data_IF_168069160665
#
_entry.id   IF_168069160665
#
_cell.length_a   1.000
_cell.length_b   1.000
_cell.length_c   1.000
_cell.angle_alpha   90.00
_cell.angle_beta   90.00
_cell.angle_gamma   90.00
#
_symmetry.space_group_name_H-M   'P 1'
#
loop_
_entity.id
_entity.type
_entity.pdbx_description
1 polymer ?
#
# COMPACT_ATOMS: atom_id res chain seq x y z
N UNK A 1 23.50 -7.09 -5.70
CA UNK A 1 23.55 -5.84 -4.64
C UNK A 1 24.03 -4.79 -5.62
N UNK A 2 24.25 -4.18 -6.87
CA UNK A 2 24.96 -2.96 -7.33
C UNK A 2 24.16 -2.08 -6.88
N UNK A 3 25.51 -1.10 -6.39
CA UNK A 3 25.19 0.35 -5.68
C UNK A 3 24.64 1.30 -6.59
N UNK A 4 23.45 1.89 -6.56
CA UNK A 4 22.81 2.94 -7.00
C UNK A 4 23.85 4.29 -6.61
N UNK A 5 24.82 4.21 -7.42
CA UNK A 5 25.68 5.57 -7.68
C UNK A 5 25.13 7.11 -7.17
N UNK A 6 25.04 7.16 -5.97
CA UNK A 6 24.15 8.48 -5.79
C UNK A 6 25.35 9.39 -5.18
N UNK A 7 25.69 10.16 -6.09
CA UNK A 7 27.05 11.64 -6.51
C UNK A 7 26.31 12.69 -5.77
N UNK A 8 26.87 13.53 -4.38
CA UNK A 8 26.06 14.67 -4.36
C UNK A 8 26.30 15.39 -5.59
N UNK A 9 25.56 16.47 -5.74
CA UNK A 9 25.33 16.47 -6.92
C UNK A 9 25.17 18.43 -6.00
N UNK A 10 26.08 19.45 -5.94
CA UNK A 10 26.18 20.06 -5.66
C UNK A 10 25.43 21.53 -6.55
N UNK A 11 24.27 21.73 -6.31
CA UNK A 11 23.60 22.92 -7.22
C UNK A 11 23.68 24.67 -7.73
N UNK A 12 24.52 24.75 -8.19
CA UNK A 12 25.27 25.50 -8.65
C UNK A 12 23.96 26.34 -9.26
N UNK A 13 22.76 27.36 -8.77
CA UNK A 13 21.90 28.25 -9.06
C UNK A 13 22.38 28.73 -10.20
N UNK A 14 21.67 28.29 -11.62
CA UNK A 14 22.39 29.39 -12.98
C UNK A 14 21.76 30.69 -12.60
N UNK A 15 22.60 31.64 -13.02
CA UNK A 15 21.99 32.77 -12.42
C UNK A 15 20.86 33.14 -13.48
N UNK A 16 19.65 33.63 -12.74
CA UNK A 16 18.49 34.16 -13.80
C UNK A 16 18.97 34.89 -14.88
N UNK A 17 19.10 34.21 -16.51
CA UNK A 17 19.23 35.40 -17.30
C UNK A 17 18.19 36.53 -17.27
N UNK A 18 19.06 38.00 -17.62
CA UNK A 18 18.47 38.87 -17.27
C UNK A 18 17.22 39.21 -18.17
N UNK A 19 16.01 39.18 -18.20
CA UNK A 19 14.74 39.23 -18.87
C UNK A 19 14.89 40.45 -19.86
N UNK A 20 15.21 39.98 -21.28
CA UNK A 20 15.35 40.37 -22.32
C UNK A 20 14.28 40.23 -23.38
N UNK A 21 13.27 39.34 -22.86
CA UNK A 21 12.06 39.63 -23.60
C UNK A 21 11.12 39.01 -22.56
N UNK A 22 9.57 39.86 -22.37
CA UNK A 22 8.23 39.49 -21.77
C UNK A 22 8.01 37.69 -22.04
N UNK A 23 8.86 37.56 -21.55
CA UNK A 23 8.17 35.66 -21.16
C UNK A 23 8.80 35.26 -19.41
N UNK A 24 8.06 35.59 -18.95
CA UNK A 24 7.71 34.93 -17.74
C UNK A 24 8.27 33.48 -17.82
N UNK A 25 9.77 33.12 -17.31
CA UNK A 25 9.97 31.45 -17.45
C UNK A 25 9.99 31.24 -16.23
N UNK A 26 8.98 30.77 -15.56
CA UNK A 26 8.85 29.97 -14.54
C UNK A 26 9.30 28.76 -14.79
N UNK A 27 10.33 28.81 -14.20
CA UNK A 27 11.53 27.87 -14.55
C UNK A 27 10.99 25.86 -13.39
N UNK A 28 10.02 26.52 -12.66
CA UNK A 28 8.63 26.33 -11.64
C UNK A 28 8.38 24.29 -12.40
N UNK A 29 7.90 23.49 -11.50
CA UNK A 29 8.76 22.92 -10.71
C UNK A 29 10.20 22.84 -10.47
N UNK A 30 10.48 23.10 -9.24
CA UNK A 30 12.26 22.33 -8.62
C UNK A 30 12.16 21.04 -8.49
N UNK A 31 11.06 20.65 -7.95
CA UNK A 31 10.77 19.51 -7.38
C UNK A 31 9.88 18.71 -8.24
N UNK A 32 9.89 17.29 -8.25
CA UNK A 32 8.51 16.43 -8.41
C UNK A 32 8.46 15.56 -7.38
N UNK A 33 7.63 15.29 -6.64
CA UNK A 33 7.11 14.47 -5.88
C UNK A 33 5.99 13.33 -6.56
N UNK A 34 6.49 12.15 -6.91
CA UNK A 34 5.43 11.06 -7.11
C UNK A 34 5.18 9.92 -6.22
N UNK A 35 3.91 9.94 -5.87
CA UNK A 35 2.76 9.27 -5.04
C UNK A 35 3.06 7.59 -5.89
N UNK A 36 3.35 6.32 -5.10
CA UNK A 36 3.91 4.88 -5.83
C UNK A 36 2.15 4.30 -6.51
N UNK A 37 1.05 5.30 -6.04
CA UNK A 37 0.17 4.92 -6.72
C UNK A 37 -0.09 4.90 -8.28
N UNK A 38 0.30 6.20 -9.10
CA UNK A 38 0.17 6.71 -9.76
C UNK A 38 1.14 5.84 -10.79
N UNK A 39 2.45 5.21 -9.80
CA UNK A 39 3.28 4.76 -10.82
C UNK A 39 2.31 3.25 -11.53
N UNK A 40 1.84 2.75 -9.85
CA UNK A 40 1.32 1.20 -10.48
C UNK A 40 0.17 1.78 -11.41
N UNK A 41 -0.22 2.64 -11.59
CA UNK A 41 -1.85 3.04 -12.46
C UNK A 41 -0.98 3.06 -14.05
N UNK A 42 0.34 3.69 -14.01
CA UNK A 42 0.93 3.43 -15.25
C UNK A 42 1.48 2.21 -16.12
N UNK A 43 1.99 1.17 -14.98
CA UNK A 43 2.48 -0.11 -14.91
C UNK A 43 1.51 -0.82 -15.55
N UNK A 44 -0.33 -0.88 -14.97
CA UNK A 44 -1.22 -1.45 -14.94
C UNK A 44 -1.95 -0.75 -16.27
N UNK A 45 -1.55 0.23 -16.64
CA UNK A 45 -2.35 0.59 -18.22
C UNK A 45 -0.71 0.46 -19.38
N UNK A 46 0.49 -0.03 -18.82
CA UNK A 46 1.47 -0.31 -19.78
C UNK A 46 1.23 -2.12 -20.04
N UNK A 47 0.76 -2.81 -18.83
CA UNK A 47 0.27 -4.73 -19.65
C UNK A 47 -0.85 -4.28 -19.88
N UNK A 48 -2.00 -3.48 -20.12
CA UNK A 48 -3.33 -3.45 -20.68
C UNK A 48 -2.99 -3.21 -21.94
N UNK A 49 -1.89 -2.85 -22.06
CA UNK A 49 -2.05 -2.74 -24.03
C UNK A 49 -2.12 -3.68 -24.96
N UNK A 50 -2.48 -3.63 -25.99
CA UNK A 50 -2.37 -4.49 -27.17
C UNK A 50 -1.43 -4.32 -27.51
N UNK A 51 -0.69 -5.65 -27.63
CA UNK A 51 0.77 -5.86 -28.04
C UNK A 51 0.55 -5.78 -29.55
N UNK A 52 1.20 -4.76 -30.59
CA UNK A 52 0.59 -4.99 -32.02
C UNK A 52 0.96 -6.51 -32.82
N UNK A 53 0.75 -6.74 -33.60
CA UNK A 53 0.53 -7.49 -34.18
C UNK A 53 2.14 -7.58 -35.33
N UNK A 54 2.83 -6.46 -35.44
CA UNK A 54 3.57 -5.63 -36.17
C UNK A 54 4.60 -5.14 -35.43
N UNK A 55 5.57 -5.08 -35.47
CA UNK A 55 6.70 -4.13 -34.89
C UNK A 55 7.36 -3.04 -35.22
N UNK A 56 6.58 -2.56 -35.98
CA UNK A 56 6.85 -1.17 -36.58
C UNK A 56 5.86 0.01 -35.95
N UNK A 57 5.49 -0.07 -35.01
CA UNK A 57 4.37 0.76 -34.41
C UNK A 57 5.13 0.99 -33.08
N UNK A 58 5.35 1.89 -32.35
CA UNK A 58 6.07 2.28 -31.13
C UNK A 58 5.06 1.87 -30.36
N UNK A 59 5.55 1.13 -29.32
CA UNK A 59 4.10 0.11 -28.04
C UNK A 59 4.34 1.21 -27.07
N UNK A 60 4.62 2.54 -26.89
CA UNK A 60 4.51 3.69 -26.05
C UNK A 60 2.90 3.69 -25.49
N UNK A 61 2.83 4.07 -23.84
CA UNK A 61 2.02 4.01 -23.71
C UNK A 61 1.93 6.12 -23.12
N UNK A 62 0.70 6.42 -23.37
CA UNK A 62 0.79 8.39 -22.94
C UNK A 62 -0.62 7.94 -22.00
N UNK A 63 -0.49 8.65 -21.15
CA UNK A 63 -1.81 9.99 -20.47
C UNK A 63 -1.42 10.79 -19.56
N UNK A 64 -2.45 11.42 -19.33
CA UNK A 64 -2.41 12.11 -18.52
C UNK A 64 -2.16 11.92 -16.72
N UNK A 65 -1.10 13.45 -16.27
CA UNK A 65 -0.36 13.20 -14.79
C UNK A 65 -1.61 13.82 -13.75
N UNK A 66 -2.05 13.52 -12.93
CA UNK A 66 -2.98 14.34 -12.50
C UNK A 66 -2.37 14.56 -11.05
N UNK A 67 -2.47 15.46 -10.03
CA UNK A 67 -2.20 15.86 -8.51
C UNK A 67 -2.18 17.38 -8.60
N UNK A 68 -1.33 17.66 -6.80
CA UNK A 68 -1.56 19.35 -6.71
C UNK A 68 -0.29 20.04 -6.69
N UNK A 69 -0.43 21.06 -7.40
CA UNK A 69 0.83 21.94 -6.92
C UNK A 69 1.02 22.91 -5.54
N UNK A 70 2.00 23.09 -5.16
CA UNK A 70 2.55 24.13 -3.85
C UNK A 70 1.74 25.23 -4.16
N UNK A 71 1.53 26.60 -3.57
CA UNK A 71 0.94 27.98 -3.63
C UNK A 71 2.50 28.27 -4.35
N UNK A 72 3.24 28.41 -4.17
CA UNK A 72 4.95 29.32 -4.73
C UNK A 72 5.05 28.09 -6.12
N UNK A 73 4.03 27.03 -6.49
CA UNK A 73 4.28 26.43 -7.90
C UNK A 73 6.01 25.83 -8.07
N UNK A 74 6.97 25.65 -6.67
CA UNK A 74 8.30 25.04 -6.37
C UNK A 74 8.34 23.58 -6.43
N UNK A 75 7.15 23.05 -5.81
CA UNK A 75 7.09 21.58 -5.40
C UNK A 75 5.40 20.99 -6.16
N UNK A 76 5.97 19.88 -6.51
CA UNK A 76 4.69 18.90 -7.77
C UNK A 76 4.26 18.03 -6.83
N UNK A 77 3.34 17.54 -6.99
CA UNK A 77 3.01 16.35 -6.03
C UNK A 77 2.13 15.66 -6.95
N UNK A 78 2.55 14.28 -7.97
CA UNK A 78 1.77 13.32 -8.50
C UNK A 78 1.11 12.39 -7.73
N UNK A 79 -0.27 12.74 -7.73
CA UNK A 79 -1.03 11.59 -6.73
C UNK A 79 -1.56 10.23 -7.56
N UNK A 80 -1.96 10.72 -9.06
CA UNK A 80 -2.51 10.12 -10.11
C UNK A 80 -2.76 10.14 -11.15
N UNK A 81 -2.72 9.12 -12.52
CA UNK A 81 -2.36 9.20 -13.35
C UNK A 81 -3.64 8.45 -14.12
N UNK A 82 -3.94 8.60 -15.27
CA UNK A 82 -4.94 7.83 -16.08
C UNK A 82 -4.53 7.92 -17.31
N UNK A 83 -5.20 7.10 -18.93
CA UNK A 83 -4.87 6.62 -20.26
C UNK A 83 -5.52 7.56 -20.79
N UNK A 84 -4.66 7.87 -21.70
CA UNK A 84 -5.45 8.78 -23.18
C UNK A 84 -5.62 7.80 -24.09
N UNK A 85 -6.44 7.66 -25.07
CA UNK A 85 -6.53 7.37 -26.29
C UNK A 85 -5.45 7.52 -27.17
N UNK A 86 -4.72 7.26 -27.98
CA UNK A 86 -3.69 8.12 -29.21
C UNK A 86 -3.40 6.96 -29.95
N UNK A 87 -3.37 7.94 -31.18
CA UNK A 87 -2.96 7.12 -32.05
C UNK A 87 -1.61 7.79 -33.23
N UNK A 88 -0.61 7.19 -32.68
CA UNK A 88 0.91 7.23 -33.32
C UNK A 88 0.92 6.53 -34.81
N UNK A 89 1.25 7.29 -36.03
CA UNK A 89 1.29 6.46 -36.75
C UNK A 89 2.76 7.12 -37.15
N UNK A 90 3.69 7.04 -38.39
CA UNK A 90 4.80 7.25 -38.56
C UNK A 90 5.22 8.88 -38.82
N UNK A 91 4.36 9.70 -39.07
CA UNK A 91 4.39 10.59 -39.17
C UNK A 91 3.35 11.73 -38.45
N UNK A 92 2.32 11.22 -38.11
CA UNK A 92 1.65 11.86 -37.14
C UNK A 92 0.86 10.84 -35.83
N UNK A 93 0.82 11.94 -34.91
CA UNK A 93 -0.03 11.93 -33.64
C UNK A 93 -0.72 12.34 -33.00
N UNK A 94 -1.62 11.85 -32.83
CA UNK A 94 -3.19 12.46 -32.49
C UNK A 94 -3.56 11.83 -30.78
N UNK A 95 -4.23 12.85 -30.63
CA UNK A 95 -4.39 12.94 -28.87
C UNK A 95 -5.95 12.88 -28.54
N UNK A 96 -6.67 12.22 -28.18
CA UNK A 96 -8.38 12.68 -27.99
C UNK A 96 -8.60 13.62 -26.84
N UNK A 97 -8.72 14.92 -27.03
CA UNK A 97 -8.86 15.65 -26.15
C UNK A 97 -10.19 15.84 -25.72
N UNK A 98 -11.13 15.53 -26.34
CA UNK A 98 -12.48 15.26 -25.36
C UNK A 98 -12.79 14.21 -24.59
N UNK A 99 -12.05 13.42 -24.88
CA UNK A 99 -11.68 12.26 -23.79
C UNK A 99 -10.95 12.88 -22.40
N UNK A 100 -10.09 13.33 -22.51
CA UNK A 100 -8.97 13.56 -21.94
C UNK A 100 -9.48 14.73 -20.88
N UNK A 101 -10.76 15.89 -21.17
CA UNK A 101 -11.28 16.72 -20.37
C UNK A 101 -12.70 16.05 -19.77
N UNK A 102 -13.42 15.28 -20.87
CA UNK A 102 -14.13 14.29 -20.02
C UNK A 102 -13.88 13.47 -18.53
N UNK A 103 -12.86 13.33 -18.87
CA UNK A 103 -12.25 12.09 -17.80
C UNK A 103 -11.63 12.97 -16.79
N UNK A 104 -10.72 14.16 -16.93
CA UNK A 104 -10.55 15.37 -15.78
C UNK A 104 -11.73 15.71 -15.41
N UNK A 105 -12.70 16.27 -16.07
CA UNK A 105 -14.19 16.39 -15.20
C UNK A 105 -14.37 15.27 -13.61
N UNK A 106 -14.48 13.98 -14.57
CA UNK A 106 -14.54 12.82 -13.67
C UNK A 106 -13.80 12.92 -12.51
N UNK A 107 -12.56 13.25 -12.68
CA UNK A 107 -11.65 12.94 -11.84
C UNK A 107 -11.87 14.12 -10.58
N UNK A 108 -11.78 15.43 -11.14
CA UNK A 108 -12.07 16.78 -10.42
C UNK A 108 -13.60 16.73 -9.50
N UNK A 109 -14.38 15.55 -10.41
CA UNK A 109 -15.42 15.61 -9.29
C UNK A 109 -15.42 14.64 -7.85
N UNK A 110 -14.49 13.72 -7.99
CA UNK A 110 -14.22 13.03 -6.53
C UNK A 110 -13.29 13.45 -5.61
N UNK A 111 -12.20 14.37 -6.63
CA UNK A 111 -11.17 15.34 -5.87
C UNK A 111 -11.06 16.66 -6.30
N UNK A 112 -11.42 17.48 -6.28
CA UNK A 112 -11.41 18.96 -6.43
C UNK A 112 -10.59 20.04 -5.94
N UNK A 113 -9.00 19.38 -5.48
CA UNK A 113 -8.23 19.95 -4.80
C UNK A 113 -7.02 19.86 -6.13
N UNK A 114 -7.21 18.72 -6.94
CA UNK A 114 -6.30 18.22 -7.43
C UNK A 114 -6.36 19.32 -9.12
N UNK A 115 -5.38 18.99 -10.01
CA UNK A 115 -5.48 19.72 -11.01
C UNK A 115 -4.98 18.65 -12.17
N UNK A 116 -4.87 18.94 -13.61
CA UNK A 116 -3.84 18.50 -14.47
C UNK A 116 -2.63 18.87 -14.41
N UNK A 117 -1.51 17.98 -14.21
CA UNK A 117 0.24 18.44 -14.07
C UNK A 117 1.26 18.34 -14.78
N UNK A 118 0.47 17.57 -16.12
CA UNK A 118 1.43 17.43 -17.26
C UNK A 118 0.74 15.77 -17.91
N UNK A 119 1.73 15.02 -18.46
CA UNK A 119 1.49 14.07 -19.14
C UNK A 119 2.84 12.78 -18.61
N UNK A 120 2.68 11.28 -19.14
CA UNK A 120 3.55 10.44 -18.90
C UNK A 120 3.49 9.75 -20.16
N UNK A 121 4.94 8.78 -20.42
CA UNK A 121 4.90 8.23 -21.38
C UNK A 121 5.48 6.66 -20.58
N UNK A 122 5.95 5.63 -21.36
CA UNK A 122 6.27 4.57 -20.97
C UNK A 122 7.66 4.22 -21.47
N UNK A 123 8.16 4.91 -22.82
CA UNK A 123 9.21 4.98 -23.43
C UNK A 123 10.28 6.04 -22.52
N UNK A 124 11.90 5.33 -22.97
CA UNK A 124 12.75 6.37 -21.76
C UNK A 124 13.28 7.38 -23.33
N UNK A 125 12.78 6.91 -24.58
CA UNK A 125 13.71 8.19 -25.44
C UNK A 125 12.57 9.09 -26.01
N UNK A 126 13.32 10.28 -25.85
CA UNK A 126 12.40 11.37 -26.31
C UNK A 126 12.28 11.93 -27.62
N UNK A 127 11.29 11.75 -28.21
CA UNK A 127 11.25 11.56 -29.84
C UNK A 127 10.71 12.98 -30.69
N UNK A 128 10.62 13.60 -31.62
CA UNK A 128 9.89 14.60 -32.14
C UNK A 128 8.64 14.71 -31.58
N UNK A 129 7.94 13.54 -32.02
CA UNK A 129 6.43 13.61 -31.36
C UNK A 129 6.25 14.25 -29.52
N UNK A 130 7.25 13.80 -28.90
CA UNK A 130 7.61 14.28 -27.86
C UNK A 130 7.13 15.40 -27.57
N UNK A 131 7.78 16.72 -28.34
CA UNK A 131 7.70 17.93 -28.41
C UNK A 131 5.96 18.73 -28.66
N UNK A 132 5.64 17.77 -29.54
CA UNK A 132 4.06 18.11 -30.04
C UNK A 132 3.17 17.70 -29.16
N UNK A 133 3.36 16.91 -27.99
CA UNK A 133 2.62 15.99 -26.99
C UNK A 133 2.62 17.38 -25.91
N UNK A 134 3.77 17.47 -25.72
CA UNK A 134 4.23 18.16 -24.69
C UNK A 134 3.49 20.22 -24.71
N UNK A 135 4.09 20.39 -25.92
CA UNK A 135 3.44 21.55 -26.43
C UNK A 135 1.77 21.73 -25.83
N UNK A 136 0.90 20.20 -26.59
CA UNK A 136 -0.74 20.32 -26.53
C UNK A 136 -0.74 20.38 -24.85
N UNK A 137 -0.12 20.12 -23.99
CA UNK A 137 -0.64 19.71 -22.39
C UNK A 137 -0.01 20.85 -21.93
N UNK A 138 0.69 21.75 -22.59
CA UNK A 138 1.22 23.11 -22.24
C UNK A 138 0.53 24.39 -23.02
N UNK A 139 -0.28 24.24 -23.42
CA UNK A 139 -1.50 24.82 -24.66
C UNK A 139 -2.44 25.43 -23.27
N UNK A 140 -2.38 26.80 -23.11
CA UNK A 140 -3.72 27.89 -22.40
C UNK A 140 -5.29 26.87 -22.75
N UNK A 141 -5.70 26.00 -23.57
CA UNK A 141 -6.89 25.83 -23.69
C UNK A 141 -7.55 24.20 -23.49
N UNK A 142 -6.70 23.49 -23.29
CA UNK A 142 -6.42 22.36 -22.55
C UNK A 142 -5.33 21.79 -21.38
N UNK A 143 -3.95 22.72 -21.42
CA UNK A 143 -3.42 21.90 -20.60
C UNK A 143 -3.13 23.21 -19.43
N UNK A 144 -2.00 23.19 -18.83
CA UNK A 144 -1.44 23.40 -17.12
C UNK A 144 -1.18 24.75 -17.37
N UNK A 145 -1.47 25.61 -17.95
CA UNK A 145 -1.64 26.84 -18.14
C UNK A 145 -1.67 27.90 -16.96
N UNK A 146 -1.40 28.52 -16.16
CA UNK A 146 0.12 29.11 -16.65
C UNK A 146 1.69 29.05 -16.04
N UNK A 147 1.21 27.39 -15.40
CA UNK A 147 2.72 26.26 -15.08
C UNK A 147 3.38 25.73 -15.85
N UNK A 148 4.01 25.27 -16.36
CA UNK A 148 4.99 24.34 -17.65
C UNK A 148 4.37 23.04 -17.29
N UNK A 149 4.11 22.41 -18.12
CA UNK A 149 3.77 20.78 -17.97
C UNK A 149 5.01 19.76 -17.36
N UNK A 150 4.85 19.18 -17.07
CA UNK A 150 5.88 17.32 -16.29
C UNK A 150 5.76 16.49 -17.42
N UNK A 151 6.21 16.20 -17.32
CA UNK A 151 6.71 14.64 -18.76
C UNK A 151 7.38 13.85 -17.58
N UNK A 152 6.74 12.95 -17.58
CA UNK A 152 7.47 11.70 -16.49
C UNK A 152 7.56 10.47 -17.69
N UNK A 153 8.57 9.63 -17.86
CA UNK A 153 9.30 8.90 -18.22
C UNK A 153 8.89 7.78 -17.23
N UNK A 154 8.65 6.86 -17.51
CA UNK A 154 8.61 5.48 -16.62
C UNK A 154 8.67 4.31 -17.02
N UNK A 155 9.92 3.56 -16.93
CA UNK A 155 10.45 1.92 -17.70
C UNK A 155 9.48 1.10 -17.56
N UNK A 156 9.23 0.28 -18.38
CA UNK A 156 8.39 -0.74 -18.40
C UNK A 156 9.02 -2.18 -18.55
N UNK A 157 10.27 -2.28 -19.00
CA UNK A 157 11.01 -3.45 -18.82
C UNK A 157 11.06 -4.62 -17.88
N UNK A 158 10.27 -5.22 -18.25
CA UNK A 158 9.33 -7.20 -17.21
C UNK A 158 10.94 -7.42 -16.92
N UNK A 159 10.94 -7.41 -15.16
CA UNK A 159 12.15 -8.12 -14.60
C UNK A 159 13.81 -7.05 -14.50
N UNK A 160 13.19 -5.76 -14.75
CA UNK A 160 14.18 -4.91 -14.55
C UNK A 160 14.07 -3.87 -13.42
N UNK A 161 14.70 -2.52 -13.02
CA UNK A 161 13.80 -1.79 -12.03
C UNK A 161 13.20 -0.83 -12.53
N UNK A 162 12.60 -0.38 -11.82
CA UNK A 162 11.17 0.78 -12.56
C UNK A 162 12.32 1.75 -12.65
N UNK A 163 12.93 2.61 -13.81
CA UNK A 163 13.71 3.83 -13.79
C UNK A 163 12.27 5.36 -13.89
N UNK A 164 12.23 6.01 -13.19
CA UNK A 164 11.89 7.31 -13.58
C UNK A 164 12.78 8.54 -14.02
N UNK A 165 12.39 8.87 -14.84
CA UNK A 165 13.00 10.45 -15.09
C UNK A 165 11.91 11.20 -15.38
N UNK A 166 11.81 12.76 -14.89
CA UNK A 166 10.95 13.67 -14.69
C UNK A 166 11.22 15.13 -15.71
N UNK A 167 10.58 15.50 -16.29
CA UNK A 167 11.11 16.77 -17.25
C UNK A 167 10.12 17.66 -17.30
N UNK A 168 10.65 18.95 -17.62
CA UNK A 168 9.80 19.99 -17.83
C UNK A 168 10.78 20.74 -19.37
N UNK A 169 9.14 21.54 -19.89
CA UNK A 169 9.57 22.00 -21.29
C UNK A 169 10.19 23.29 -21.31
N UNK A 170 11.35 23.36 -21.74
CA UNK A 170 12.11 25.14 -22.16
C UNK A 170 11.32 25.23 -23.63
N UNK A 171 10.69 26.26 -23.89
CA UNK A 171 10.47 26.61 -25.06
C UNK A 171 11.93 27.51 -25.83
N UNK A 172 12.84 26.60 -26.81
CA UNK A 172 13.83 27.02 -27.19
C UNK A 172 13.51 27.32 -28.76
N UNK A 173 13.99 27.96 -29.19
CA UNK A 173 13.71 28.95 -30.27
C UNK A 173 14.24 30.09 -30.65
N UNK A 174 14.96 30.50 -32.40
CA UNK A 174 15.62 31.70 -32.64
C UNK A 174 14.30 32.79 -32.96
N UNK A 175 13.69 31.80 -33.57
CA UNK A 175 12.16 32.50 -34.13
C UNK A 175 10.93 32.34 -33.37
N UNK A 176 9.94 33.18 -33.76
CA UNK A 176 8.66 33.24 -32.65
C UNK A 176 7.89 31.90 -32.99
N UNK A 177 7.54 31.73 -34.19
CA UNK A 177 6.92 30.82 -34.92
C UNK A 177 7.38 29.12 -34.85
N UNK A 178 8.59 29.23 -34.89
CA UNK A 178 9.39 27.77 -34.93
C UNK A 178 9.38 27.21 -33.42
N UNK A 179 9.03 28.43 -32.48
CA UNK A 179 8.76 28.04 -30.82
C UNK A 179 7.92 27.44 -30.46
N UNK A 180 6.67 26.86 -31.50
CA UNK A 180 5.64 26.32 -31.17
C UNK A 180 6.38 24.91 -31.74
N UNK A 181 7.27 24.59 -32.08
CA UNK A 181 7.93 23.49 -32.59
C UNK A 181 8.95 22.69 -31.77
N UNK A 182 9.50 23.53 -31.50
CA UNK A 182 10.48 23.17 -30.86
C UNK A 182 10.94 23.61 -29.61
N UNK A 183 10.46 22.56 -28.61
CA UNK A 183 10.86 22.86 -27.19
C UNK A 183 12.25 21.40 -26.22
N UNK A 184 12.94 22.02 -25.65
CA UNK A 184 14.05 21.48 -24.94
C UNK A 184 13.46 20.93 -23.70
N UNK A 185 13.61 19.40 -23.63
CA UNK A 185 13.25 18.97 -22.16
C UNK A 185 14.26 18.86 -21.39
N UNK A 186 14.62 19.88 -20.14
CA UNK A 186 15.17 19.95 -18.66
C UNK A 186 14.66 18.90 -17.67
N UNK A 187 15.88 18.08 -17.55
CA UNK A 187 15.22 17.28 -16.71
C UNK A 187 15.56 17.56 -14.86
N UNK A 188 14.43 17.07 -14.57
CA UNK A 188 14.17 17.77 -12.69
C UNK A 188 14.26 16.64 -12.03
N UNK A 189 14.67 16.71 -10.68
CA UNK A 189 14.88 16.04 -9.82
C UNK A 189 13.47 15.43 -9.48
N UNK A 190 13.19 14.16 -8.67
CA UNK A 190 12.05 13.78 -8.56
C UNK A 190 12.14 12.92 -7.18
N UNK A 191 11.28 12.85 -6.55
CA UNK A 191 11.46 12.17 -5.39
C UNK A 191 10.11 10.96 -5.13
N UNK A 192 10.30 10.19 -4.78
CA UNK A 192 9.38 8.81 -4.62
C UNK A 192 8.80 9.83 -2.78
N UNK A 193 7.59 9.93 -3.18
CA UNK A 193 6.76 10.79 -1.62
C UNK A 193 5.74 9.13 -1.04
N UNK A 194 6.37 8.86 -0.25
CA UNK A 194 4.83 7.82 0.35
C UNK A 194 4.21 8.38 1.40
N UNK A 195 2.82 7.73 1.61
CA UNK A 195 2.21 8.35 2.49
C UNK A 195 2.12 6.89 3.31
N UNK A 196 1.89 7.20 4.66
CA UNK A 196 2.00 6.19 5.66
C UNK A 196 1.18 5.45 5.68
N UNK A 197 -0.38 5.95 5.36
CA UNK A 197 -0.97 4.22 4.85
C UNK A 197 -0.39 3.47 3.41
N UNK A 198 -0.03 3.70 2.54
CA UNK A 198 0.78 3.54 1.72
C UNK A 198 1.41 2.58 1.79
N UNK A 199 2.57 3.21 2.35
CA UNK A 199 3.83 2.63 2.96
C UNK A 199 3.59 0.94 3.75
N UNK A 200 2.66 1.14 4.58
CA UNK A 200 2.25 -0.26 5.06
C UNK A 200 1.59 -1.04 4.01
N UNK A 201 0.88 -0.29 3.16
CA UNK A 201 -0.01 -1.57 2.01
C UNK A 201 0.81 -1.89 1.41
N UNK A 202 2.03 -1.26 0.75
CA UNK A 202 2.85 -1.52 0.01
C UNK A 202 4.25 -2.50 0.55
N UNK A 203 4.28 -2.63 1.81
CA UNK A 203 5.07 -3.40 2.45
C UNK A 203 4.58 -4.66 2.83
N UNK A 204 2.97 -4.79 3.11
CA UNK A 204 2.72 -5.70 2.91
C UNK A 204 2.89 -6.43 1.72
N UNK A 205 1.83 -5.72 0.53
CA UNK A 205 2.42 -6.36 -0.66
C UNK A 205 3.50 -6.81 -1.36
N UNK A 206 4.82 -6.64 -0.76
CA UNK A 206 6.21 -6.49 -0.80
C UNK A 206 6.11 -8.47 -0.30
N UNK A 207 5.42 -8.30 0.52
CA UNK A 207 5.83 -9.77 1.37
C UNK A 207 5.17 -10.53 0.57
N UNK A 208 4.28 -10.64 -0.20
CA UNK A 208 3.63 -11.07 -0.69
C UNK A 208 4.46 -11.67 -2.19
N UNK A 209 5.26 -11.12 -2.67
CA UNK A 209 6.28 -11.18 -3.79
C UNK A 209 6.99 -12.63 -3.90
N UNK A 210 7.61 -12.94 -2.94
CA UNK A 210 8.49 -14.30 -2.61
C UNK A 210 7.26 -15.40 -2.10
N UNK A 211 6.43 -15.68 -1.75
CA UNK A 211 5.36 -16.31 -1.63
C UNK A 211 4.89 -17.04 -3.25
N UNK A 212 4.72 -18.44 -2.69
CA UNK A 212 4.07 -18.83 -4.30
C UNK A 212 2.37 -19.23 -4.35
N UNK A 213 1.67 -18.69 -3.13
CA UNK A 213 0.61 -18.38 -3.23
C UNK A 213 0.06 -16.99 -3.96
N UNK A 214 1.27 -16.32 -3.85
CA UNK A 214 0.77 -15.01 -4.11
C UNK A 214 -0.41 -14.34 -3.00
N UNK A 215 -0.08 -14.93 -1.63
CA UNK A 215 -1.45 -14.31 -0.21
C UNK A 215 -0.32 -14.02 0.89
N UNK A 216 -0.45 -12.60 1.18
CA UNK A 216 0.34 -12.51 2.53
C UNK A 216 -1.15 -12.18 3.60
N UNK A 217 -1.34 -12.97 4.50
CA UNK A 217 -1.99 -12.23 5.68
C UNK A 217 -1.78 -10.41 6.35
N UNK A 218 -2.93 -10.07 6.62
CA UNK A 218 -3.25 -8.92 7.71
C UNK A 218 -2.11 -9.45 8.73
N UNK A 219 -0.89 -8.81 8.83
CA UNK A 219 -0.29 -8.81 9.82
C UNK A 219 -0.68 -8.48 11.11
N UNK A 220 -0.99 -9.31 12.35
CA UNK A 220 -1.08 -8.74 13.70
C UNK A 220 -0.61 -7.14 14.28
N UNK A 221 -1.20 -6.52 14.94
CA UNK A 221 -0.67 -5.74 15.24
C UNK A 221 0.33 -5.93 16.35
N UNK A 222 0.81 -7.05 16.89
CA UNK A 222 2.25 -7.70 17.83
C UNK A 222 3.42 -7.84 16.30
N UNK A 223 2.84 -8.15 15.54
CA UNK A 223 3.55 -8.98 14.67
C UNK A 223 4.20 -7.64 14.15
N UNK A 224 3.21 -6.46 13.57
CA UNK A 224 3.47 -5.47 12.94
C UNK A 224 4.38 -4.05 13.92
N UNK A 225 4.01 -4.58 15.30
CA UNK A 225 5.50 -3.86 16.33
C UNK A 225 6.30 -4.51 16.62
N UNK A 226 6.68 -6.15 16.30
CA UNK A 226 8.04 -6.40 16.39
C UNK A 226 9.33 -6.52 15.69
N UNK A 227 8.19 -6.17 14.06
CA UNK A 227 9.12 -5.42 12.50
C UNK A 227 9.69 -4.21 12.81
N UNK A 228 8.57 -3.52 13.84
CA UNK A 228 9.03 -1.53 13.83
C UNK A 228 10.04 -1.91 14.48
N UNK A 229 9.86 -2.72 15.78
CA UNK A 229 11.24 -2.92 16.51
C UNK A 229 12.91 -3.16 16.11
N UNK A 230 12.31 -4.51 15.65
CA UNK A 230 13.28 -5.10 14.41
C UNK A 230 13.92 -3.86 13.72
N UNK A 231 13.52 -3.14 12.76
CA UNK A 231 13.71 -1.86 11.82
C UNK A 231 14.31 -0.69 12.74
N UNK A 232 13.86 -0.40 13.76
CA UNK A 232 14.13 0.50 15.05
C UNK A 232 15.69 0.25 15.48
N UNK A 233 16.06 -1.43 15.83
CA UNK A 233 17.07 -1.79 15.61
C UNK A 233 17.89 -1.43 14.72
N UNK A 234 18.08 -1.63 13.57
CA UNK A 234 18.82 -1.62 12.79
C UNK A 234 18.96 -0.52 12.41
N UNK A 235 18.54 0.54 12.32
CA UNK A 235 18.30 1.76 12.13
C UNK A 235 19.94 2.41 12.95
N UNK A 236 19.85 2.25 14.39
CA UNK A 236 19.95 2.05 15.45
C UNK A 236 21.54 1.61 15.69
N UNK A 237 21.70 0.30 14.88
CA UNK A 237 23.06 -0.37 14.48
C UNK A 237 23.85 0.30 13.40
N UNK A 238 23.19 0.78 12.43
CA UNK A 238 23.60 1.88 11.31
C UNK A 238 24.44 3.01 11.73
N UNK A 239 23.20 3.70 12.48
CA UNK A 239 23.70 5.19 13.08
C UNK A 239 24.87 4.78 13.84
N UNK A 240 24.73 3.62 14.67
CA UNK A 240 26.15 3.28 15.68
C UNK A 240 27.49 2.92 15.11
N UNK A 241 27.34 2.32 13.50
CA UNK A 241 28.14 1.54 12.73
C UNK A 241 29.18 3.25 11.72
N UNK A 242 27.66 4.09 11.75
CA UNK A 242 28.64 5.64 10.95
C UNK A 242 29.22 5.84 11.95
N UNK A 243 29.17 6.33 13.19
CA UNK A 243 29.73 7.08 14.06
C UNK A 243 30.89 6.00 14.59
N UNK A 244 30.69 4.88 14.30
CA UNK A 244 32.24 4.80 14.79
C UNK A 244 33.47 4.43 13.66
N UNK A 245 32.38 4.17 12.33
CA UNK A 245 33.41 4.47 11.29
C UNK A 245 34.33 5.94 11.25
N UNK A 246 33.68 6.97 11.64
CA UNK A 246 34.26 8.20 12.20
C UNK A 246 34.99 8.63 13.02
N UNK A 247 35.08 7.33 14.19
CA UNK A 247 35.63 7.69 15.50
C UNK A 247 36.84 6.58 14.81
N UNK A 248 37.05 5.58 14.21
CA UNK A 248 37.87 4.96 13.50
C UNK A 248 38.88 5.97 12.47
N UNK A 249 37.78 6.77 11.98
CA UNK A 249 39.09 7.73 10.71
C UNK A 249 38.78 7.25 9.55
N UNK A 250 37.79 6.69 9.70
CA UNK A 250 37.63 5.77 8.00
C UNK A 250 36.66 7.02 6.86
N UNK A 251 35.83 7.61 7.77
CA UNK A 251 34.60 8.77 6.96
C UNK A 251 35.38 9.79 7.60
N UNK A 252 34.67 10.94 6.53
CA UNK A 252 34.98 12.54 6.79
C UNK A 252 33.69 12.83 8.10
N UNK A 253 33.74 13.62 9.30
CA UNK A 253 33.05 13.88 9.83
C UNK A 253 31.75 15.30 9.32
N UNK A 254 30.78 14.28 9.49
CA UNK A 254 29.84 15.78 9.49
C UNK A 254 29.17 16.43 10.47
N UNK A 255 29.57 17.65 10.51
CA UNK A 255 29.12 18.12 12.05
C UNK A 255 27.65 18.46 11.91
N UNK A 256 27.01 18.62 10.47
CA UNK A 256 25.21 18.85 10.60
C UNK A 256 24.67 17.73 11.21
N UNK A 257 24.79 16.54 10.81
CA UNK A 257 24.68 14.88 11.48
C UNK A 257 24.75 14.87 12.95
N UNK A 258 26.14 15.22 13.19
CA UNK A 258 26.78 14.99 14.74
C UNK A 258 25.62 16.31 15.54
N UNK A 259 25.35 17.01 14.90
CA UNK A 259 24.43 18.10 15.52
C UNK A 259 23.03 17.48 15.64
N UNK A 260 22.87 17.29 14.79
CA UNK A 260 21.21 16.47 14.67
C UNK A 260 21.37 15.20 15.68
N UNK A 261 22.08 14.51 15.65
CA UNK A 261 22.57 12.94 16.58
C UNK A 261 21.80 13.37 17.84
N UNK A 262 23.08 14.64 18.08
CA UNK A 262 23.00 15.03 19.97
C UNK A 262 21.86 15.08 20.39
N UNK A 263 21.36 16.25 18.99
CA UNK A 263 19.86 17.04 19.66
C UNK A 263 18.52 15.64 19.51
N UNK A 264 19.46 14.56 18.18
CA UNK A 264 18.03 13.04 18.91
C UNK A 264 18.29 12.76 20.10
N UNK A 265 19.50 12.71 20.66
CA UNK A 265 19.45 11.92 22.08
C UNK A 265 19.49 12.62 23.33
N UNK A 266 19.37 14.14 23.32
CA UNK A 266 19.01 15.27 24.18
C UNK A 266 17.24 15.42 23.96
N UNK A 267 16.71 14.58 23.36
CA UNK A 267 15.22 14.41 23.34
C UNK A 267 14.88 13.16 24.22
N UNK A 268 15.62 12.04 24.28
CA UNK A 268 15.58 10.59 25.45
C UNK A 268 15.19 11.26 26.66
N UNK A 269 13.16 10.75 26.93
CA UNK A 269 12.91 11.26 28.40
C UNK A 269 13.52 10.58 29.02
N UNK A 270 13.94 11.50 30.31
CA UNK A 270 15.02 11.32 31.17
C UNK A 270 13.23 10.99 32.03
N UNK A 271 12.80 9.83 32.55
CA UNK A 271 11.87 9.20 33.77
C UNK A 271 12.94 8.51 34.20
N UNK A 272 12.31 8.74 35.26
CA UNK A 272 12.78 7.18 36.50
C UNK A 272 12.02 6.51 36.71
N UNK A 273 13.19 5.06 36.47
CA UNK A 273 12.82 3.55 35.79
C UNK A 273 11.51 3.36 37.09
N UNK A 274 11.34 3.37 38.22
CA UNK A 274 10.44 3.24 39.39
C UNK A 274 9.34 3.81 39.15
N UNK A 275 9.14 5.07 38.37
CA UNK A 275 7.95 6.00 38.37
C UNK A 275 7.48 5.16 36.79
N UNK A 276 8.04 4.82 35.68
CA UNK A 276 7.65 3.91 34.50
C UNK A 276 6.80 2.41 34.65
N UNK A 277 7.65 2.14 35.77
CA UNK A 277 6.88 0.63 36.36
C UNK A 277 5.49 0.97 37.13
N UNK A 278 5.59 1.66 38.21
CA UNK A 278 4.72 2.16 38.50
C UNK A 278 3.01 2.70 37.59
N UNK A 279 3.54 2.94 36.25
CA UNK A 279 2.75 3.91 35.78
C UNK A 279 2.41 2.69 34.40
N UNK A 280 3.01 1.90 34.19
CA UNK A 280 2.83 0.42 33.39
C UNK A 280 2.32 -0.48 34.07
N UNK A 281 2.53 -0.52 35.67
CA UNK A 281 1.43 -1.68 36.13
C UNK A 281 0.26 -1.10 36.59
N UNK A 282 -0.14 0.14 36.40
CA UNK A 282 -1.25 0.44 36.82
C UNK A 282 -2.27 0.50 35.53
N UNK A 283 -1.81 0.98 34.39
CA UNK A 283 -1.93 0.49 32.95
C UNK A 283 -2.48 -0.64 33.00
N UNK A 284 -1.61 -1.69 33.29
CA UNK A 284 -1.75 -3.05 32.98
C UNK A 284 -3.12 -3.72 33.92
N UNK A 285 -3.34 -3.06 34.67
CA UNK A 285 -4.02 -3.80 35.96
C UNK A 285 -5.45 -2.88 35.16
N UNK A 286 -5.43 -1.71 34.68
CA UNK A 286 -6.74 -1.30 33.99
C UNK A 286 -7.42 -1.87 32.90
N UNK A 287 -6.11 -2.53 31.96
CA UNK A 287 -6.30 -3.32 30.57
C UNK A 287 -7.24 -4.40 31.00
N UNK A 288 -6.32 -5.16 32.27
CA UNK A 288 -7.26 -6.56 32.31
C UNK A 288 -7.90 -6.43 33.10
N UNK A 289 -8.80 -5.23 33.78
CA UNK A 289 -9.56 -5.83 34.51
C UNK A 289 -11.25 -5.40 33.23
N UNK A 290 -10.21 -4.71 32.14
CA UNK A 290 -11.19 -4.35 30.81
C UNK A 290 -11.57 -5.56 30.13
N UNK A 291 -10.58 -6.29 30.40
CA UNK A 291 -10.35 -7.95 29.34
C UNK A 291 -11.61 -8.40 29.71
N UNK A 292 -11.48 -8.52 31.72
CA UNK A 292 -11.71 -9.57 32.39
C UNK A 292 -13.15 -9.12 32.36
N UNK A 293 -13.87 -8.23 32.08
CA UNK A 293 -15.19 -7.41 32.26
C UNK A 293 -15.35 -7.95 30.79
N UNK A 294 -15.17 -7.90 29.64
CA UNK A 294 -15.06 -8.02 28.68
C UNK A 294 -15.34 -9.98 28.51
N UNK A 295 -14.72 -11.00 28.61
CA UNK A 295 -14.50 -11.91 28.68
C UNK A 295 -15.67 -13.05 29.52
N UNK A 296 -15.91 -11.82 30.93
CA UNK A 296 -16.95 -12.54 31.85
C UNK A 296 -18.06 -12.24 30.74
N UNK A 297 -18.63 -11.07 30.54
CA UNK A 297 -19.92 -10.64 29.56
C UNK A 297 -19.88 -11.63 28.63
N UNK A 298 -18.75 -11.74 27.39
CA UNK A 298 -18.63 -13.10 25.78
C UNK A 298 -19.30 -14.20 27.15
N UNK A 299 -18.80 -14.90 27.97
CA UNK A 299 -19.43 -16.14 28.77
C UNK A 299 -20.71 -16.21 28.97
N UNK A 300 -21.42 -14.93 29.55
CA UNK A 300 -22.25 -14.85 29.88
C UNK A 300 -23.42 -15.02 28.92
N UNK A 301 -23.07 -14.59 27.89
CA UNK A 301 -23.85 -14.44 26.16
C UNK A 301 -23.77 -16.02 25.71
N UNK A 302 -23.04 -16.46 26.10
CA UNK A 302 -22.53 -17.89 25.17
C UNK A 302 -23.15 -18.67 26.01
N UNK A 303 -23.06 -18.82 27.51
CA UNK A 303 -24.25 -19.38 28.50
C UNK A 303 -25.71 -19.22 28.64
N UNK A 304 -25.84 -18.05 27.89
CA UNK A 304 -27.65 -17.48 27.79
C UNK A 304 -27.63 -17.65 26.60
N UNK A 305 -27.47 -17.93 25.85
CA UNK A 305 -27.45 -18.98 24.31
C UNK A 305 -28.09 -20.11 24.50
N UNK A 306 -26.88 -20.86 25.01
CA UNK A 306 -26.46 -22.58 25.68
C UNK A 306 -27.95 -22.46 26.03
N UNK A 307 -28.25 -21.87 28.06
CA UNK A 307 -29.47 -22.55 28.18
C UNK A 307 -30.48 -22.05 27.51
N UNK A 308 -30.99 -20.73 26.56
CA UNK A 308 -32.33 -20.77 25.55
C UNK A 308 -31.90 -21.59 24.62
N UNK A 309 -30.99 -22.59 24.11
CA UNK A 309 -31.39 -23.67 23.15
C UNK A 309 -31.24 -24.93 24.10
N UNK A 310 -31.28 -24.85 25.11
CA UNK A 310 -31.03 -26.04 25.68
C UNK A 310 -32.66 -25.91 26.45
N UNK A 311 -33.71 -25.61 26.69
CA UNK A 311 -35.02 -25.16 27.04
C UNK A 311 -35.66 -25.66 25.81
N UNK A 312 -35.40 -25.08 24.54
CA UNK A 312 -35.91 -25.74 23.29
C UNK A 312 -35.69 -27.26 23.04
N UNK A 313 -34.39 -27.50 23.36
CA UNK A 313 -34.40 -28.83 23.68
C UNK A 313 -34.93 -29.88 24.25
N UNK A 314 -35.68 -29.23 25.43
CA UNK A 314 -36.11 -30.43 26.80
C UNK A 314 -37.73 -30.34 26.06
N UNK A 315 -38.43 -29.08 25.85
CA UNK A 315 -39.83 -29.76 24.97
C UNK A 315 -39.50 -30.09 24.06
N UNK A 316 -38.62 -30.96 23.12
CA UNK A 316 -38.84 -31.47 21.87
C UNK A 316 -38.54 -33.08 22.74
N UNK A 317 -38.12 -33.39 23.81
CA UNK A 317 -37.57 -34.34 24.25
C UNK A 317 -39.23 -34.77 25.35
N UNK A 318 -39.92 -33.90 26.04
CA UNK A 318 -40.78 -34.41 26.31
C UNK A 318 -42.31 -34.36 25.99
N UNK A 319 -42.20 -34.13 24.36
CA UNK A 319 -42.82 -34.53 23.62
C UNK A 319 -42.80 -35.72 23.12
N UNK A 320 -41.46 -36.34 23.08
CA UNK A 320 -41.45 -38.15 22.96
C UNK A 320 -41.49 -39.34 23.88
N UNK A 321 -41.88 -38.56 25.64
CA UNK A 321 -42.25 -39.76 26.49
C UNK A 321 -43.02 -39.78 26.34
N UNK A 322 -44.20 -38.36 26.45
CA UNK A 322 -45.31 -39.29 26.28
C UNK A 322 -46.05 -40.05 25.11
N UNK A 323 -46.03 -40.70 24.34
CA UNK A 323 -46.74 -41.13 23.47
C UNK A 323 -45.90 -42.47 23.33
N UNK A 324 -46.17 -43.30 24.40
CA UNK A 324 -45.68 -44.77 24.48
C UNK A 324 -46.54 -45.19 25.51
N UNK A 325 -48.09 -44.96 25.10
CA UNK A 325 -49.18 -45.60 25.99
C UNK A 325 -50.48 -45.98 25.32
N UNK A 326 -50.58 -47.17 25.11
CA UNK A 326 -51.95 -47.60 24.56
C UNK A 326 -51.90 -47.87 22.65
N UNK A 327 -52.14 -48.92 21.96
CA UNK A 327 -52.98 -49.53 20.97
C UNK A 327 -52.20 -50.75 20.52
N UNK A 328 -52.23 -51.78 20.39
CA UNK A 328 -53.10 -52.47 20.68
C UNK A 328 -53.34 -53.25 19.76
N UNK A 329 -52.85 -54.89 19.45
CA UNK A 329 -54.17 -56.02 18.88
C UNK A 329 -53.20 -57.39 18.91
N UNK A 330 -53.81 -58.29 19.57
CA UNK A 330 -53.86 -59.99 19.47
C UNK A 330 -54.39 -60.42 18.49
N UNK A 331 -53.71 -61.70 17.98
CA UNK A 331 -53.99 -62.53 16.95
C UNK A 331 -54.37 -62.65 15.67
N UNK A 332 -53.34 -62.81 14.74
CA UNK A 332 -52.85 -64.31 14.35
C UNK A 332 -54.12 -64.97 12.95
N UNK A 333 -53.09 -65.01 12.39
CA UNK A 333 -53.13 -65.84 11.09
C UNK A 333 -52.40 -65.39 9.92
N UNK A 334 -51.80 -66.53 9.16
CA UNK A 334 -51.45 -66.73 7.62
C UNK A 334 -49.79 -66.92 6.91
N UNK A 335 -49.23 -67.68 7.71
CA UNK A 335 -48.48 -68.64 6.91
C UNK A 335 -47.91 -68.08 5.29
N UNK A 336 -46.12 -68.08 5.76
CA UNK A 336 -45.37 -68.93 4.34
C UNK A 336 -44.65 -67.58 3.15
N UNK A 337 -43.68 -67.55 3.39
CA UNK A 337 -42.58 -68.04 1.93
C UNK A 337 -42.04 -66.90 1.44
N UNK A 338 -40.76 -67.02 1.47
CA UNK A 338 -39.97 -66.93 0.32
C UNK A 338 -39.28 -66.12 -0.24
N UNK A 339 -38.17 -65.18 0.18
CA UNK A 339 -36.96 -64.90 -1.06
C UNK A 339 -36.76 -64.30 -1.78
N UNK A 340 -35.66 -63.57 -1.67
CA UNK A 340 -35.09 -62.42 -2.84
C UNK A 340 -35.14 -61.26 -3.15
N UNK A 341 -33.73 -61.02 -3.14
CA UNK A 341 -33.65 -59.57 -4.26
C UNK A 341 -34.26 -57.92 -3.61
N UNK A 342 -33.47 -56.82 -3.71
CA UNK A 342 -31.84 -56.83 -4.01
C UNK A 342 -32.07 -55.46 -4.36
N UNK A 343 -30.89 -54.53 -4.35
CA UNK A 343 -30.61 -53.31 -5.10
C UNK A 343 -31.02 -51.87 -4.83
N UNK A 344 -30.30 -50.68 -4.07
CA UNK A 344 -30.12 -49.72 -4.32
C UNK A 344 -30.13 -48.94 -2.97
N UNK A 345 -29.19 -47.98 -2.59
CA UNK A 345 -28.28 -47.38 -2.82
C UNK A 345 -28.49 -46.16 -3.26
N UNK A 346 -28.11 -45.38 -1.26
CA UNK A 346 -28.13 -43.90 -1.56
C UNK A 346 -26.96 -43.30 -0.92
N UNK A 347 -25.74 -43.01 -1.58
CA UNK A 347 -25.37 -41.57 -1.13
C UNK A 347 -25.00 -40.80 -0.01
N UNK A 348 -24.74 -41.20 1.41
CA UNK A 348 -22.86 -40.52 1.30
C UNK A 348 -22.52 -39.31 1.51
N UNK A 349 -23.28 -38.59 2.57
CA UNK A 349 -22.67 -37.23 2.82
C UNK A 349 -21.83 -36.96 3.65
N UNK A 350 -21.03 -35.89 2.91
CA UNK A 350 -20.47 -35.72 3.90
C UNK A 350 -20.13 -34.98 5.04
N UNK A 351 -19.34 -35.22 5.99
CA UNK A 351 -19.10 -34.57 7.29
C UNK A 351 -18.03 -33.38 7.22
N UNK A 352 -18.14 -31.91 7.47
CA UNK A 352 -17.78 -31.29 7.62
C UNK A 352 -17.03 -31.68 9.30
N UNK A 353 -15.38 -31.71 9.75
CA UNK A 353 -14.85 -31.99 10.88
C UNK A 353 -14.42 -30.39 11.48
N UNK A 354 -15.31 -30.37 12.41
CA UNK A 354 -14.81 -28.57 13.05
C UNK A 354 -13.59 -29.25 13.97
N UNK A 355 -13.14 -27.82 14.20
CA UNK A 355 -11.43 -28.09 14.94
C UNK A 355 -11.54 -28.42 16.40
N UNK A 356 -10.61 -28.99 16.65
CA UNK A 356 -10.21 -29.50 18.27
C UNK A 356 -9.93 -28.49 18.66
N UNK A 357 -9.92 -27.95 19.98
CA UNK A 357 -9.47 -26.95 20.96
C UNK A 357 -8.36 -27.81 21.52
N UNK A 358 -6.88 -26.99 21.73
CA UNK A 358 -5.41 -27.69 22.41
C UNK A 358 -6.40 -27.89 24.02
N UNK A 359 -5.43 -28.66 24.70
CA UNK A 359 -5.89 -29.32 26.12
C UNK A 359 -4.25 -28.37 27.19
N UNK A 360 -5.01 -27.32 27.87
CA UNK A 360 -4.60 -27.14 28.79
C UNK A 360 -3.67 -27.80 30.54
N UNK A 361 -1.96 -27.59 30.80
CA UNK A 361 -1.97 -28.30 31.21
C UNK A 361 -2.22 -28.43 32.57
N UNK A 362 -2.02 -29.50 33.45
CA UNK A 362 -2.69 -29.34 34.78
C UNK A 362 -1.57 -29.05 35.22
N UNK A 363 -2.00 -27.77 36.34
CA UNK A 363 -1.05 -27.73 37.65
C UNK A 363 -0.49 -28.46 38.58
N UNK A 364 0.73 -28.51 39.16
CA UNK A 364 0.82 -29.65 40.26
C UNK A 364 0.59 -29.16 41.45
N UNK A 365 -0.04 -30.04 42.22
CA UNK A 365 -0.70 -29.95 43.53
C UNK A 365 0.20 -29.24 44.41
N UNK A 366 -0.20 -28.40 45.60
CA UNK A 366 1.21 -27.78 46.75
C UNK A 366 0.92 -28.82 47.64
N UNK A 367 2.39 -29.30 48.33
CA UNK A 367 2.56 -30.38 49.57
C UNK A 367 1.84 -29.61 50.97
N UNK A 368 1.24 -30.34 51.43
CA UNK A 368 0.88 -30.04 52.48
C UNK A 368 1.98 -30.10 53.81
N UNK A 369 1.63 -29.24 54.49
CA UNK A 369 2.58 -29.32 55.49
C UNK A 369 2.43 -30.12 56.73
N UNK A 370 3.50 -30.10 57.52
CA UNK A 370 3.18 -31.46 58.65
C UNK A 370 2.71 -30.95 59.83
N UNK A 371 1.98 -31.03 60.90
CA UNK A 371 1.42 -30.51 62.13
C UNK A 371 2.33 -30.77 63.02
N UNK A 372 2.92 -29.93 63.48
CA UNK A 372 4.08 -29.96 65.13
C UNK A 372 3.03 -30.19 65.92
N UNK A 373 3.75 -31.77 66.78
CA UNK A 373 3.18 -32.15 68.26
C UNK A 373 3.50 -31.11 69.42
N UNK A 374 2.20 -30.74 70.23
CA UNK A 374 2.85 -29.93 71.21
C UNK A 374 2.94 -31.44 72.17
N UNK A 375 3.92 -30.81 73.00
CA UNK A 375 4.73 -30.34 73.97
C UNK A 375 5.53 -29.44 74.65
#
# INVERSE_FOLDING_TARGET
MATVDSGPFLHLSRPLAPSTFNFQNNLAPLTVNIQPQAILSILDHAVRRDIPATPTTSSRVIGALIGSRSEDGSDVSVVSSFAIPHTENEDQVEVDVEYQKNMLSLHLKANPREALLGWYTTSPELNSFSALIQNFFASPETGTFPHPAVHLTVSTEPGADVQLRAYISSPVAVNAERAAESCLFVQVPHKLAYNDAERSALDLISSAKDNESRAAPVSSDVESLTRSLESTIDLLDRASEFVSAIIDEEQEPNNALGQYLMSALALAPKVDPVQIEADFNNHVQDVLMVSYLANSIRTQIDLSQRLATAVLSNDDKEAKDGEKGERGERGERGQRGGKRGGRGGGRGGGQQREPREPREPREPREPREPREPAE
#
